data_IF_684586965081
#
_entry.id   IF_684586965081
#
_cell.length_a   1.000
_cell.length_b   1.000
_cell.length_c   1.000
_cell.angle_alpha   90.00
_cell.angle_beta   90.00
_cell.angle_gamma   90.00
#
_symmetry.space_group_name_H-M   'P 1'
#
loop_
_entity.id
_entity.type
_entity.pdbx_description
1 polymer ?
#
# COMPACT_ATOMS: atom_id res chain seq x y z
N UNK A 1 -30.62 -69.19 -35.28
CA UNK A 1 -30.46 -68.93 -36.94
C UNK A 1 -32.21 -68.32 -37.27
N UNK A 2 -31.78 -66.76 -37.22
CA UNK A 2 -32.97 -66.03 -37.99
C UNK A 2 -32.34 -64.63 -38.20
N UNK A 3 -32.00 -64.06 -39.36
CA UNK A 3 -31.13 -62.99 -39.45
C UNK A 3 -32.73 -61.90 -40.17
N UNK A 4 -32.03 -60.66 -39.82
CA UNK A 4 -32.30 -59.33 -40.89
C UNK A 4 -33.74 -58.59 -40.24
N UNK A 5 -34.00 -57.39 -39.86
CA UNK A 5 -34.49 -56.89 -40.89
C UNK A 5 -34.36 -55.12 -40.58
N UNK A 6 -34.18 -54.48 -41.35
CA UNK A 6 -33.78 -52.60 -41.11
C UNK A 6 -34.86 -51.77 -40.86
N UNK A 7 -34.66 -51.18 -40.33
CA UNK A 7 -36.02 -49.79 -40.26
C UNK A 7 -35.13 -48.55 -40.35
N UNK A 8 -36.30 -48.47 -41.39
CA UNK A 8 -35.69 -46.13 -41.61
C UNK A 8 -36.42 -45.75 -41.09
N UNK A 9 -35.82 -44.66 -40.17
CA UNK A 9 -36.10 -43.76 -39.58
C UNK A 9 -36.01 -42.03 -40.91
N UNK A 10 -37.62 -41.62 -40.65
CA UNK A 10 -37.34 -40.19 -40.70
C UNK A 10 -36.07 -39.34 -40.26
N UNK A 11 -35.15 -38.61 -41.13
CA UNK A 11 -34.42 -37.43 -40.69
C UNK A 11 -35.66 -36.51 -39.64
N UNK A 12 -35.51 -35.73 -38.80
CA UNK A 12 -35.73 -34.78 -37.71
C UNK A 12 -35.29 -33.60 -37.88
N UNK A 13 -35.17 -32.61 -38.92
CA UNK A 13 -34.57 -31.38 -38.74
C UNK A 13 -34.72 -30.38 -37.33
N UNK A 14 -33.38 -30.40 -36.76
CA UNK A 14 -33.16 -29.63 -35.36
C UNK A 14 -32.69 -27.88 -36.13
N UNK A 15 -34.20 -26.94 -35.84
CA UNK A 15 -33.72 -25.99 -35.75
C UNK A 15 -33.06 -25.08 -34.98
N UNK A 16 -31.74 -24.99 -34.71
CA UNK A 16 -31.34 -23.90 -33.50
C UNK A 16 -31.12 -22.75 -34.08
N UNK A 17 -31.75 -21.83 -33.39
CA UNK A 17 -32.37 -20.80 -32.52
C UNK A 17 -30.96 -20.51 -31.65
N UNK A 18 -30.22 -19.48 -32.48
CA UNK A 18 -28.79 -18.60 -31.93
C UNK A 18 -29.86 -17.31 -30.72
N UNK A 19 -29.21 -17.81 -29.65
CA UNK A 19 -29.85 -17.14 -28.37
C UNK A 19 -28.35 -16.16 -28.19
N UNK A 20 -28.63 -14.77 -28.90
CA UNK A 20 -27.62 -13.79 -28.81
C UNK A 20 -27.74 -13.08 -27.26
N UNK A 21 -27.36 -13.61 -26.41
CA UNK A 21 -27.59 -12.76 -25.01
C UNK A 21 -26.23 -11.56 -24.87
N UNK A 22 -26.90 -10.46 -25.20
CA UNK A 22 -25.82 -9.16 -24.86
C UNK A 22 -25.79 -8.90 -23.07
N UNK A 23 -24.46 -9.16 -23.19
CA UNK A 23 -24.08 -8.93 -21.43
C UNK A 23 -23.83 -7.61 -21.67
N UNK A 24 -24.92 -6.70 -21.11
CA UNK A 24 -25.09 -5.12 -20.29
C UNK A 24 -24.90 -5.55 -19.20
N UNK A 25 -23.30 -4.95 -18.61
CA UNK A 25 -23.02 -4.72 -17.17
C UNK A 25 -23.55 -3.38 -17.28
N UNK A 26 -24.38 -3.12 -16.02
CA UNK A 26 -25.62 -2.07 -15.11
C UNK A 26 -23.86 -1.55 -14.52
N UNK A 27 -24.05 -0.30 -15.04
CA UNK A 27 -23.21 0.60 -14.13
C UNK A 27 -23.87 1.16 -12.92
N UNK A 28 -23.57 0.84 -11.85
CA UNK A 28 -24.22 1.03 -10.41
C UNK A 28 -24.01 2.64 -10.71
N UNK A 29 -24.24 3.64 -10.46
CA UNK A 29 -24.23 5.07 -9.97
C UNK A 29 -23.50 4.91 -8.33
N UNK A 30 -22.56 5.70 -8.28
CA UNK A 30 -21.96 5.78 -6.88
C UNK A 30 -23.07 6.70 -6.17
N UNK A 31 -23.28 5.95 -4.76
CA UNK A 31 -23.96 6.77 -4.35
C UNK A 31 -23.92 8.34 -3.81
N UNK A 32 -25.06 9.02 -3.73
CA UNK A 32 -25.37 10.78 -3.78
C UNK A 32 -24.33 11.07 -2.71
N UNK A 33 -23.36 12.09 -3.39
CA UNK A 33 -22.48 13.34 -2.14
C UNK A 33 -21.36 12.01 -1.99
N UNK A 34 -21.25 10.88 -2.58
CA UNK A 34 -19.85 10.26 -2.69
C UNK A 34 -18.76 11.19 -3.50
N UNK A 35 -17.26 11.50 -3.40
CA UNK A 35 -16.45 11.98 -4.36
C UNK A 35 -16.60 11.31 -5.52
N UNK A 36 -16.58 11.85 -6.39
CA UNK A 36 -15.88 11.19 -7.88
C UNK A 36 -14.79 11.07 -7.97
N UNK A 37 -14.62 9.83 -8.74
CA UNK A 37 -13.18 9.78 -9.05
C UNK A 37 -12.98 9.16 -10.10
N UNK A 38 -11.73 9.79 -10.75
CA UNK A 38 -11.34 9.84 -11.57
C UNK A 38 -9.99 8.97 -12.23
N UNK A 39 -9.37 8.00 -12.81
CA UNK A 39 -7.99 7.77 -13.23
C UNK A 39 -7.09 9.45 -13.33
N UNK A 40 -6.04 9.38 -12.70
CA UNK A 40 -5.16 10.44 -13.19
C UNK A 40 -4.06 10.24 -13.76
N UNK A 41 -4.07 8.61 -13.95
CA UNK A 41 -2.75 7.96 -14.19
C UNK A 41 -1.29 7.80 -13.23
N UNK A 42 -0.40 6.84 -13.89
CA UNK A 42 0.42 6.09 -13.00
C UNK A 42 1.34 7.31 -12.30
N UNK A 43 1.67 7.31 -11.09
CA UNK A 43 2.55 7.61 -10.74
C UNK A 43 3.90 7.47 -10.67
N UNK A 44 3.96 6.03 -10.41
CA UNK A 44 5.27 5.61 -10.31
C UNK A 44 5.62 4.54 -11.78
N UNK A 45 6.07 4.96 -12.90
CA UNK A 45 6.05 3.75 -14.28
C UNK A 45 7.60 3.50 -13.69
N UNK A 46 7.35 2.08 -13.61
CA UNK A 46 8.52 0.97 -13.01
C UNK A 46 9.96 0.76 -14.03
N UNK A 47 9.21 1.30 -15.63
CA UNK A 47 9.78 1.21 -16.33
C UNK A 47 11.10 2.29 -16.48
N UNK A 48 10.34 3.55 -15.95
CA UNK A 48 11.41 5.10 -16.25
C UNK A 48 11.75 5.18 -14.99
N UNK A 49 11.36 4.47 -13.98
CA UNK A 49 11.76 4.70 -12.56
C UNK A 49 13.37 5.05 -12.22
N UNK A 50 13.53 6.34 -12.04
CA UNK A 50 15.49 6.35 -11.64
C UNK A 50 16.01 5.95 -10.50
N UNK A 51 15.23 5.05 -9.93
CA UNK A 51 15.32 4.38 -8.70
C UNK A 51 14.54 3.28 -8.16
N UNK A 52 14.62 1.76 -8.93
CA UNK A 52 13.64 0.73 -8.63
C UNK A 52 14.28 -0.76 -8.91
N UNK A 53 15.18 -0.32 -8.01
CA UNK A 53 16.58 -2.04 -7.10
C UNK A 53 15.24 -3.82 -7.18
N UNK A 54 13.86 -3.29 -7.16
CA UNK A 54 12.83 -4.21 -6.51
C UNK A 54 12.10 -4.81 -7.65
N UNK A 55 11.86 -3.70 -8.88
CA UNK A 55 10.93 -4.09 -9.54
C UNK A 55 9.98 -3.45 -8.63
N UNK A 56 9.20 -3.36 -7.85
CA UNK A 56 8.22 -3.26 -6.62
C UNK A 56 8.12 -2.37 -5.85
N UNK A 57 6.72 -1.49 -5.76
CA UNK A 57 7.02 -0.31 -4.92
C UNK A 57 5.26 -1.17 -4.03
N UNK A 58 5.32 -0.90 -3.00
CA UNK A 58 4.03 -1.19 -2.42
C UNK A 58 3.92 -0.49 -1.00
N UNK A 59 2.52 -0.81 -0.33
CA UNK A 59 1.95 -0.18 1.18
C UNK A 59 2.30 1.81 0.46
N UNK A 60 2.26 2.42 -0.11
CA UNK A 60 2.16 3.79 -0.06
C UNK A 60 1.71 5.04 0.71
N UNK A 61 2.56 5.77 1.11
CA UNK A 61 1.28 6.60 2.05
C UNK A 61 2.04 8.44 1.92
N UNK A 62 1.24 8.95 1.66
CA UNK A 62 1.36 10.09 0.58
C UNK A 62 1.42 11.44 2.27
N UNK A 63 1.71 12.91 2.05
CA UNK A 63 2.26 13.34 3.00
C UNK A 63 1.96 14.67 2.00
N UNK A 64 1.18 15.89 2.58
CA UNK A 64 0.62 16.79 2.51
C UNK A 64 2.01 18.37 2.47
N UNK A 65 3.26 18.14 2.27
CA UNK A 65 4.55 18.70 2.27
C UNK A 65 4.37 20.07 2.39
N UNK A 66 3.25 20.72 1.20
CA UNK A 66 3.12 21.95 0.91
C UNK A 66 2.53 22.79 1.89
N UNK A 67 1.87 21.96 2.74
CA UNK A 67 1.04 22.61 4.09
C UNK A 67 1.69 22.53 5.34
N UNK A 68 2.12 22.04 5.32
CA UNK A 68 3.66 21.69 6.51
C UNK A 68 4.86 22.26 6.70
N UNK A 69 5.16 22.11 5.32
CA UNK A 69 6.81 22.55 5.01
C UNK A 69 7.31 24.13 5.01
N UNK A 70 8.03 24.50 5.50
CA UNK A 70 8.83 26.06 4.83
C UNK A 70 8.82 26.17 3.51
N UNK A 71 9.93 24.70 3.22
CA UNK A 71 10.41 24.91 1.66
C UNK A 71 10.17 23.83 1.59
N UNK A 72 9.20 23.05 0.37
CA UNK A 72 9.15 21.78 0.43
C UNK A 72 9.31 21.65 -1.03
N UNK A 73 9.88 20.57 -1.64
CA UNK A 73 10.46 19.84 -2.94
C UNK A 73 9.22 19.62 -4.13
N UNK A 74 8.49 19.96 -3.17
CA UNK A 74 7.35 19.54 -3.98
C UNK A 74 5.56 19.16 -3.21
N UNK A 75 4.82 19.73 -3.76
CA UNK A 75 3.25 20.02 -2.71
C UNK A 75 2.67 18.72 -2.00
N UNK A 76 3.52 17.46 -2.54
CA UNK A 76 2.89 16.04 -1.95
C UNK A 76 4.21 15.44 -2.07
N UNK A 77 4.56 14.53 -0.81
CA UNK A 77 5.37 13.40 -1.11
C UNK A 77 4.55 12.25 -0.62
N UNK A 78 5.19 11.29 -1.55
CA UNK A 78 4.70 10.03 -1.66
C UNK A 78 6.22 8.87 -0.86
N UNK A 79 5.83 8.11 0.23
CA UNK A 79 6.75 7.45 0.31
C UNK A 79 6.13 5.97 0.39
N UNK A 80 7.21 5.11 0.12
CA UNK A 80 6.69 3.64 -0.19
C UNK A 80 7.76 3.18 0.41
N UNK A 81 7.47 1.39 -0.06
CA UNK A 81 8.33 0.30 0.36
C UNK A 81 8.99 -0.12 -0.77
N UNK A 82 10.28 -0.72 -0.51
CA UNK A 82 10.54 -2.03 -1.82
C UNK A 82 10.68 -3.42 -1.01
N UNK A 83 10.24 -3.98 -2.07
CA UNK A 83 9.65 -5.32 -1.81
C UNK A 83 11.33 -5.97 -1.06
N UNK A 84 12.40 -6.10 -2.33
CA UNK A 84 13.56 -6.86 -1.95
C UNK A 84 14.33 -5.56 -1.38
N UNK A 85 15.59 -5.61 -0.65
CA UNK A 85 16.34 -4.79 0.41
C UNK A 85 15.91 -4.17 1.58
N UNK A 86 14.34 -4.27 1.34
CA UNK A 86 13.47 -3.74 2.34
C UNK A 86 13.97 -2.40 2.75
N UNK A 87 13.30 -1.05 1.91
CA UNK A 87 13.97 0.11 2.38
C UNK A 87 12.17 0.85 2.24
N UNK A 88 12.49 1.98 3.07
CA UNK A 88 10.90 2.84 2.47
C UNK A 88 11.91 4.37 1.77
N UNK A 89 11.53 4.08 1.11
CA UNK A 89 11.86 5.52 -0.04
C UNK A 89 10.80 6.61 -0.43
N UNK A 90 10.81 7.94 -1.22
CA UNK A 90 10.13 9.24 -1.15
C UNK A 90 10.36 9.16 -2.69
N UNK A 91 9.17 10.06 -3.10
CA UNK A 91 9.07 10.41 -4.56
C UNK A 91 10.31 11.51 -4.68
N UNK A 92 10.99 12.07 -3.69
CA UNK A 92 11.81 12.87 -3.74
C UNK A 92 13.15 12.50 -4.49
N UNK A 93 14.36 12.63 -4.41
CA UNK A 93 15.45 12.29 -4.84
C UNK A 93 16.39 11.62 -4.05
N UNK A 94 16.24 11.84 -1.90
CA UNK A 94 16.81 11.60 -1.43
C UNK A 94 16.15 10.02 -1.13
N UNK A 95 16.43 9.11 -1.87
CA UNK A 95 16.19 7.40 -1.63
C UNK A 95 17.30 6.49 -1.45
N UNK A 96 17.29 5.81 -0.34
CA UNK A 96 16.34 5.69 0.88
C UNK A 96 16.13 6.07 1.76
N UNK A 97 15.18 6.59 2.46
CA UNK A 97 15.03 7.60 3.37
C UNK A 97 14.84 6.68 4.46
N UNK A 98 14.55 5.35 4.75
CA UNK A 98 14.70 4.38 5.95
C UNK A 98 15.57 3.00 5.55
N UNK A 99 16.55 2.51 5.78
CA UNK A 99 17.12 1.06 6.18
C UNK A 99 16.74 0.32 6.79
N UNK A 100 17.13 -1.06 6.56
CA UNK A 100 16.80 -2.30 7.29
C UNK A 100 18.25 -2.12 8.60
N UNK A 101 19.32 -1.48 8.20
CA UNK A 101 20.55 -1.16 9.03
C UNK A 101 20.58 -0.17 9.59
N UNK A 102 19.74 0.43 10.18
CA UNK A 102 19.76 2.00 10.74
C UNK A 102 20.61 1.79 12.24
N UNK A 103 22.11 1.38 11.87
CA UNK A 103 23.01 1.50 13.28
C UNK A 103 23.14 3.13 13.58
N UNK A 104 23.07 3.14 14.92
CA UNK A 104 23.10 1.81 15.60
C UNK A 104 21.60 0.99 16.31
N UNK A 105 20.89 1.49 15.99
CA UNK A 105 19.47 1.70 16.16
C UNK A 105 18.51 -0.04 16.28
N UNK A 106 19.11 -0.44 15.08
CA UNK A 106 18.69 -2.04 14.57
C UNK A 106 19.30 -2.50 13.33
N UNK A 107 19.25 -4.21 12.88
CA UNK A 107 19.45 -4.33 12.26
C UNK A 107 18.19 -5.48 12.04
N UNK A 108 17.12 -5.79 10.90
CA UNK A 108 15.93 -6.44 11.21
C UNK A 108 15.98 -6.74 9.36
N UNK A 109 15.49 -8.15 9.34
CA UNK A 109 15.37 -8.72 8.24
C UNK A 109 14.51 -7.65 6.30
N UNK A 110 13.48 -6.84 7.12
CA UNK A 110 13.02 -6.21 6.50
C UNK A 110 12.93 -4.38 7.01
N UNK A 111 12.52 -3.27 6.42
CA UNK A 111 11.45 -2.40 6.94
C UNK A 111 10.33 -2.53 5.56
N UNK A 112 9.84 -2.08 5.86
CA UNK A 112 7.59 -1.33 5.19
C UNK A 112 6.74 -0.82 5.79
N UNK A 113 5.79 -0.40 4.95
CA UNK A 113 4.40 -0.35 5.58
C UNK A 113 4.79 1.38 6.06
N UNK A 114 5.64 2.14 5.49
CA UNK A 114 5.53 3.80 5.99
C UNK A 114 4.19 4.51 5.79
N UNK A 115 3.55 4.93 7.37
CA UNK A 115 2.52 5.94 7.70
C UNK A 115 3.12 7.63 8.01
N UNK A 116 2.99 8.19 7.11
CA UNK A 116 3.99 9.73 7.58
C UNK A 116 2.46 10.39 8.17
N UNK A 117 2.86 11.57 9.02
CA UNK A 117 1.86 12.59 9.39
C UNK A 117 2.62 13.28 9.67
N UNK A 118 2.07 14.67 9.71
CA UNK A 118 2.07 15.95 10.43
C UNK A 118 2.11 15.96 11.86
N UNK A 119 3.09 15.87 12.92
CA UNK A 119 2.85 16.40 14.20
C UNK A 119 3.17 17.70 14.57
N UNK A 120 1.62 18.67 14.72
CA UNK A 120 1.96 19.85 14.71
C UNK A 120 2.34 20.12 16.14
N UNK A 121 2.52 19.45 17.18
CA UNK A 121 3.36 19.58 19.20
C UNK A 121 4.71 19.72 18.73
N UNK A 122 5.56 18.49 17.67
CA UNK A 122 6.75 18.34 17.31
C UNK A 122 7.14 19.24 16.40
N UNK A 123 5.96 20.18 16.08
CA UNK A 123 6.44 20.83 14.05
C UNK A 123 7.33 19.86 13.27
N UNK A 124 7.15 18.76 13.25
CA UNK A 124 7.84 17.71 12.50
C UNK A 124 6.80 16.73 11.99
N UNK A 125 6.94 15.92 11.05
CA UNK A 125 6.99 14.75 10.44
C UNK A 125 7.44 13.67 11.23
N UNK A 126 6.01 12.77 11.39
CA UNK A 126 6.31 11.65 12.11
C UNK A 126 6.15 10.68 11.09
N UNK A 127 6.94 9.67 10.37
CA UNK A 127 6.61 8.38 10.01
C UNK A 127 7.24 7.24 11.02
N UNK A 128 6.08 6.15 11.36
CA UNK A 128 5.56 5.11 11.27
C UNK A 128 6.13 4.02 10.33
N UNK A 129 6.49 3.41 10.58
CA UNK A 129 7.03 2.12 9.47
C UNK A 129 7.15 0.71 10.40
N UNK A 130 7.35 -0.07 10.27
CA UNK A 130 7.45 -1.59 10.51
C UNK A 130 8.66 -2.08 10.43
N UNK A 131 9.75 -3.04 11.09
CA UNK A 131 11.05 -3.74 11.01
C UNK A 131 10.19 -5.37 10.67
N UNK A 132 11.02 -5.75 11.62
CA UNK A 132 10.36 -7.13 11.98
C UNK A 132 8.87 -7.14 11.98
N UNK A 133 8.07 -8.62 11.86
CA UNK A 133 6.30 -8.22 11.78
C UNK A 133 5.76 -7.93 13.01
N UNK A 134 6.77 -8.11 14.26
CA UNK A 134 5.99 -8.21 15.64
C UNK A 134 6.46 -6.86 16.44
N UNK A 135 7.14 -5.52 14.96
CA UNK A 135 7.53 -4.34 15.81
C UNK A 135 6.98 -3.41 14.72
N UNK A 136 6.00 -1.96 15.44
CA UNK A 136 6.32 -0.71 14.67
C UNK A 136 6.79 0.04 15.52
N UNK A 137 7.92 1.24 14.79
CA UNK A 137 8.38 1.76 14.56
C UNK A 137 8.78 3.72 14.40
N UNK A 138 9.05 4.50 14.87
CA UNK A 138 8.60 5.50 14.62
C UNK A 138 9.99 6.28 14.14
N UNK A 139 9.99 7.29 12.98
CA UNK A 139 10.99 8.25 12.86
C UNK A 139 10.57 9.64 12.80
N UNK A 140 11.00 10.64 13.01
CA UNK A 140 10.65 11.68 13.00
C UNK A 140 11.56 13.22 12.28
N UNK A 141 11.53 14.10 11.14
CA UNK A 141 11.85 14.64 10.42
C UNK A 141 11.41 16.25 10.31
N UNK A 142 12.09 16.96 10.39
CA UNK A 142 11.44 18.56 10.42
C UNK A 142 11.15 19.30 8.55
N UNK A 143 12.07 18.12 7.86
CA UNK A 143 11.73 18.88 6.50
C UNK A 143 11.06 17.32 5.59
N UNK A 144 10.85 16.52 6.46
CA UNK A 144 10.41 15.21 5.78
C UNK A 144 11.07 14.42 4.44
N UNK A 145 12.67 14.53 4.84
CA UNK A 145 13.50 14.27 3.75
C UNK A 145 15.00 13.26 4.78
N UNK A 146 15.14 13.89 5.48
CA UNK A 146 16.03 13.89 6.83
C UNK A 146 15.43 13.26 7.99
N UNK A 147 15.26 11.78 8.27
CA UNK A 147 14.42 11.79 9.14
C UNK A 147 16.01 10.78 10.62
N UNK A 148 15.49 11.02 11.57
CA UNK A 148 16.20 10.36 12.93
C UNK A 148 14.84 9.48 13.92
N UNK A 149 16.03 8.55 13.99
CA UNK A 149 15.21 7.30 14.86
C UNK A 149 14.88 7.71 16.17
N UNK A 150 13.21 7.45 16.24
CA UNK A 150 12.38 7.79 17.38
C UNK A 150 12.15 6.47 18.21
N UNK A 151 12.37 5.12 17.90
CA UNK A 151 11.95 4.35 18.29
C UNK A 151 11.33 3.30 17.90
N UNK A 152 10.86 2.61 18.88
CA UNK A 152 10.05 1.33 18.66
C UNK A 152 8.20 2.05 19.21
N UNK A 153 7.51 2.57 18.35
CA UNK A 153 6.19 2.63 18.48
C UNK A 153 5.14 1.69 19.54
N UNK A 154 5.24 0.50 18.80
CA UNK A 154 4.45 -0.92 18.97
C UNK A 154 5.06 -1.38 19.09
N UNK A 155 4.98 -2.50 20.25
CA UNK A 155 5.71 -4.13 20.22
C UNK A 155 4.37 -5.06 20.65
N UNK A 156 4.31 -6.20 19.73
CA UNK A 156 2.97 -7.36 19.58
C UNK A 156 2.34 -7.53 20.81
N UNK A 157 3.51 -7.72 21.92
CA UNK A 157 3.29 -7.67 23.46
C UNK A 157 2.10 -6.50 23.75
N UNK A 158 1.91 -5.57 23.34
CA UNK A 158 1.18 -4.82 23.71
C UNK A 158 -0.05 -5.09 23.36
N UNK A 159 -0.57 -6.55 22.43
CA UNK A 159 -1.63 -6.66 22.16
C UNK A 159 -2.43 -7.58 22.83
N UNK A 160 -1.56 -8.03 23.79
CA UNK A 160 -2.28 -9.71 24.65
C UNK A 160 -0.99 -10.52 24.01
N UNK A 161 -0.88 -11.91 24.68
CA UNK A 161 -0.43 -13.14 24.63
C UNK A 161 -0.50 -13.70 23.49
N UNK A 162 -1.57 -13.66 22.44
CA UNK A 162 -1.56 -13.71 21.36
C UNK A 162 -1.40 -13.36 20.09
N UNK A 163 -1.25 -11.99 20.60
CA UNK A 163 -0.49 -11.04 19.41
C UNK A 163 0.36 -11.60 19.06
N UNK A 164 0.88 -11.80 17.34
CA UNK A 164 1.91 -12.22 16.96
C UNK A 164 2.60 -10.94 16.30
N UNK A 165 1.66 -10.04 15.58
CA UNK A 165 2.31 -9.17 14.64
C UNK A 165 1.26 -7.59 14.95
N UNK A 166 2.24 -6.98 14.70
CA UNK A 166 1.73 -4.71 14.55
C UNK A 166 2.90 -4.30 13.35
N UNK A 167 2.21 -4.78 12.64
CA UNK A 167 3.07 -4.39 10.94
C UNK A 167 2.75 -3.31 10.45
N UNK A 168 1.42 -2.54 11.02
CA UNK A 168 0.53 -1.46 10.77
C UNK A 168 -0.06 -0.26 11.46
N UNK A 169 0.74 -0.40 12.40
CA UNK A 169 0.64 0.80 13.98
C UNK A 169 1.31 1.81 13.74
N UNK A 170 0.00 2.32 14.37
CA UNK A 170 0.75 4.13 14.98
C UNK A 170 -0.08 4.09 15.97
N UNK A 171 0.49 5.32 16.64
CA UNK A 171 0.03 5.83 18.04
C UNK A 171 -0.72 7.03 17.90
N UNK A 172 -1.68 7.02 19.19
CA UNK A 172 -2.46 8.48 19.21
C UNK A 172 -2.38 9.16 20.66
N UNK A 173 -2.33 10.30 20.88
CA UNK A 173 -2.67 10.98 22.11
C UNK A 173 -3.90 10.15 22.36
N UNK A 174 -3.75 9.31 23.83
CA UNK A 174 -5.41 9.03 24.51
C UNK A 174 -5.73 10.39 25.17
N UNK A 175 -7.18 10.41 24.64
CA UNK A 175 -7.63 11.75 25.58
C UNK A 175 -7.81 11.99 27.06
N UNK A 176 -7.73 10.61 27.74
CA UNK A 176 -7.81 10.76 29.11
C UNK A 176 -6.17 10.67 29.71
N UNK A 177 -5.31 11.41 30.21
CA UNK A 177 -3.94 11.72 30.63
C UNK A 177 -4.24 11.01 32.25
N UNK A 178 -3.90 9.89 32.29
CA UNK A 178 -3.58 9.22 33.60
C UNK A 178 -3.37 9.98 34.61
#
# INVERSE_FOLDING_TARGET
MKIASTLFQPVRRLAVGLLVISNVKAQQSSPARWPSFSDQGIIIDKETATWNPTNEFIFPSIFHAGQHLTDPLGEWYLYYSLRTNAQVASSTPATPIVRNDWVPHYNVSHVSSPDAIWNSEAGAVFLYFHGENSHARLASSPDALAFEYGGKAVDNAMGGANVTETSYARVFPHPERG
#
